data_IF_888640542496
#
_entry.id   IF_888640542496
#
_cell.length_a   1.000
_cell.length_b   1.000
_cell.length_c   1.000
_cell.angle_alpha   90.00
_cell.angle_beta   90.00
_cell.angle_gamma   90.00
#
_symmetry.space_group_name_H-M   'P 1'
#
loop_
_entity.id
_entity.type
_entity.pdbx_description
1 polymer ?
#
# COMPACT_ATOMS: atom_id res chain seq x y z
N UNK A 1 -11.12 -12.75 24.48
CA UNK A 1 -10.10 -12.80 24.35
C UNK A 1 -9.13 -11.81 23.31
N UNK A 2 -8.55 -11.18 23.72
CA UNK A 2 -8.02 -10.20 23.05
C UNK A 2 -7.28 -10.83 21.92
N UNK A 3 -7.43 -9.67 20.18
CA UNK A 3 -6.98 -10.83 19.31
C UNK A 3 -5.80 -10.26 19.34
N UNK A 4 -4.72 -11.23 19.07
CA UNK A 4 -3.01 -10.51 18.76
C UNK A 4 -2.55 -9.86 17.59
N UNK A 5 -2.48 -8.33 18.08
CA UNK A 5 -2.06 -7.52 17.53
C UNK A 5 -0.24 -7.91 17.39
N UNK A 6 0.47 -7.15 16.77
CA UNK A 6 1.65 -7.24 16.50
C UNK A 6 2.44 -5.91 16.68
N UNK A 7 3.87 -5.67 16.75
CA UNK A 7 4.41 -4.35 17.30
C UNK A 7 5.45 -4.19 16.10
N UNK A 8 5.87 -2.85 16.11
CA UNK A 8 7.14 -2.58 15.36
C UNK A 8 7.94 -1.43 16.37
N UNK A 9 8.87 -2.05 16.76
CA UNK A 9 9.52 -1.02 17.99
C UNK A 9 10.18 -0.10 17.38
N UNK A 10 9.83 1.00 17.16
CA UNK A 10 10.50 2.26 16.67
C UNK A 10 11.31 3.06 17.44
N UNK A 11 10.93 2.85 19.12
CA UNK A 11 11.58 2.86 20.07
C UNK A 11 13.10 2.43 20.15
N UNK A 12 13.55 1.45 19.66
CA UNK A 12 15.05 0.65 19.23
C UNK A 12 16.07 1.22 18.48
N UNK A 13 14.81 2.31 17.54
CA UNK A 13 16.16 3.02 16.48
C UNK A 13 15.66 4.55 16.80
N UNK A 14 15.29 4.91 17.97
CA UNK A 14 15.33 6.29 18.33
C UNK A 14 14.11 7.36 18.41
N UNK A 15 12.65 6.67 17.99
CA UNK A 15 11.35 7.08 18.42
C UNK A 15 11.06 7.17 19.68
N UNK A 16 10.04 8.17 19.38
CA UNK A 16 8.88 8.34 21.11
C UNK A 16 8.34 7.22 21.15
N UNK A 17 7.89 6.50 20.41
CA UNK A 17 6.48 5.43 19.71
C UNK A 17 7.18 4.66 19.54
N UNK A 18 6.13 2.93 19.84
CA UNK A 18 6.18 1.86 18.56
C UNK A 18 4.91 1.92 18.28
N UNK A 19 4.90 1.39 16.59
CA UNK A 19 3.92 0.71 16.18
C UNK A 19 3.22 -0.38 16.60
N UNK A 20 1.88 -0.14 17.12
CA UNK A 20 0.97 -1.45 17.36
C UNK A 20 -0.07 -1.79 15.85
N UNK A 21 -0.29 -2.68 15.55
CA UNK A 21 -0.82 -3.07 14.50
C UNK A 21 -1.89 -4.14 14.76
N UNK A 22 -3.53 -4.02 14.73
CA UNK A 22 -4.17 -4.90 15.30
C UNK A 22 -4.37 -5.45 14.31
N UNK A 23 -5.43 -6.99 14.49
CA UNK A 23 -5.26 -7.97 13.69
C UNK A 23 -6.02 -7.51 12.36
N UNK A 24 -6.06 -8.61 11.21
CA UNK A 24 -6.75 -8.42 10.02
C UNK A 24 -8.70 -8.26 9.77
N UNK A 25 -8.91 -9.33 11.03
CA UNK A 25 -10.44 -8.90 11.70
C UNK A 25 -10.49 -7.88 12.13
N UNK A 26 -9.75 -7.12 12.76
CA UNK A 26 -10.10 -5.52 13.62
C UNK A 26 -9.32 -4.53 12.29
N UNK A 27 -9.99 -4.82 10.92
CA UNK A 27 -9.37 -3.76 10.11
C UNK A 27 -8.08 -3.15 10.15
N UNK A 28 -7.14 -4.07 10.42
CA UNK A 28 -5.33 -3.52 10.73
C UNK A 28 -5.43 -2.47 11.40
N UNK A 29 -6.55 -1.53 11.85
CA UNK A 29 -6.24 -0.60 12.83
C UNK A 29 -4.53 -0.10 13.23
N UNK A 30 -4.09 0.75 13.46
CA UNK A 30 -2.54 0.87 13.80
C UNK A 30 -2.92 2.28 14.71
N UNK A 31 -1.77 2.38 16.14
CA UNK A 31 -1.77 2.89 16.97
C UNK A 31 -0.08 3.27 17.21
N UNK A 32 0.20 4.64 17.16
CA UNK A 32 1.94 4.76 18.13
C UNK A 32 1.52 4.87 19.33
N UNK A 33 2.21 3.50 20.31
CA UNK A 33 1.93 3.23 21.77
C UNK A 33 3.23 4.03 22.13
N UNK A 34 3.11 5.22 23.06
CA UNK A 34 4.43 5.67 23.81
C UNK A 34 4.63 4.88 24.87
N UNK A 35 5.69 5.36 25.75
CA UNK A 35 6.06 5.16 26.94
C UNK A 35 5.17 4.78 28.06
N UNK A 36 4.82 6.33 28.05
CA UNK A 36 3.53 6.47 29.09
C UNK A 36 2.46 6.10 28.83
N UNK A 37 2.03 5.17 28.29
CA UNK A 37 0.97 4.00 28.13
C UNK A 37 -0.10 4.53 27.19
N UNK A 38 -0.27 6.13 26.77
CA UNK A 38 -0.53 6.82 25.43
C UNK A 38 -1.06 6.09 24.15
N UNK A 39 -2.13 6.09 23.64
CA UNK A 39 -2.13 5.26 22.31
C UNK A 39 -2.78 6.46 21.34
N UNK A 40 -1.96 6.64 20.64
CA UNK A 40 -3.04 7.89 19.32
C UNK A 40 -2.77 7.06 18.12
N UNK A 41 -4.01 6.73 17.37
CA UNK A 41 -4.42 6.49 16.39
C UNK A 41 -3.68 6.51 14.86
N UNK A 42 -3.08 5.86 13.75
CA UNK A 42 -2.38 6.43 12.68
C UNK A 42 -3.10 6.22 11.83
N UNK A 43 -3.90 7.23 11.12
CA UNK A 43 -4.68 8.21 10.35
C UNK A 43 -3.73 7.62 8.81
N UNK A 44 -3.07 7.67 8.93
CA UNK A 44 -2.12 6.63 7.39
C UNK A 44 -1.22 6.04 7.21
N UNK A 45 -0.57 5.72 6.04
CA UNK A 45 0.86 5.06 6.07
C UNK A 45 1.78 4.82 7.47
N UNK A 46 2.59 3.56 7.61
CA UNK A 46 3.69 4.00 8.06
C UNK A 46 4.84 4.14 7.92
N UNK A 47 4.91 3.67 6.95
CA UNK A 47 6.42 4.71 5.96
C UNK A 47 7.11 3.68 5.80
N UNK A 48 7.04 2.43 6.35
CA UNK A 48 7.99 1.05 6.51
C UNK A 48 7.73 -0.25 6.52
N UNK A 49 7.99 -1.45 5.85
CA UNK A 49 7.69 -2.45 5.55
C UNK A 49 7.17 -3.04 7.17
N UNK A 50 6.28 -4.67 6.56
CA UNK A 50 6.06 -5.51 7.61
C UNK A 50 6.80 -6.24 7.95
N UNK A 51 8.30 -5.84 7.21
CA UNK A 51 9.64 -6.58 7.22
C UNK A 51 10.21 -6.33 8.76
N UNK A 52 9.67 -5.28 9.20
CA UNK A 52 9.44 -4.81 10.61
C UNK A 52 9.26 -5.04 11.66
N UNK A 53 7.79 -5.65 11.27
CA UNK A 53 7.51 -6.72 12.86
C UNK A 53 7.90 -7.49 13.56
N UNK A 54 8.38 -7.24 14.47
CA UNK A 54 8.96 -8.46 15.55
C UNK A 54 7.69 -9.73 15.87
N UNK A 55 8.91 -10.65 16.42
CA UNK A 55 7.74 -11.66 17.27
C UNK A 55 7.89 -13.01 16.26
N UNK A 56 8.49 -13.70 15.52
CA UNK A 56 8.54 -14.86 15.16
C UNK A 56 7.59 -15.58 14.59
N UNK A 57 7.28 -16.23 15.61
CA UNK A 57 5.90 -17.71 15.39
C UNK A 57 4.73 -16.51 15.59
N UNK A 58 5.10 -15.51 16.15
CA UNK A 58 3.49 -14.35 17.15
C UNK A 58 3.33 -13.50 15.55
N UNK A 59 4.18 -13.43 14.30
CA UNK A 59 4.04 -12.52 13.29
C UNK A 59 3.43 -13.51 12.40
N UNK A 60 3.84 -14.68 12.55
CA UNK A 60 3.68 -15.65 11.39
C UNK A 60 2.08 -15.96 11.47
N UNK A 61 1.72 -16.42 12.65
CA UNK A 61 0.01 -16.19 13.20
C UNK A 61 -0.28 -15.28 12.60
N UNK A 62 -0.02 -14.06 12.80
CA UNK A 62 -0.67 -12.73 12.54
C UNK A 62 -0.82 -12.76 11.16
N UNK A 63 0.17 -12.86 10.03
CA UNK A 63 0.27 -12.79 8.70
C UNK A 63 -0.52 -14.15 8.42
N UNK A 64 -0.61 -15.43 9.21
CA UNK A 64 -1.87 -16.45 8.34
C UNK A 64 -3.34 -15.87 7.97
N UNK A 65 -3.76 -14.65 8.74
CA UNK A 65 -4.83 -14.05 8.92
C UNK A 65 -4.98 -13.02 8.08
N UNK A 66 -4.25 -12.99 6.94
CA UNK A 66 -3.88 -11.58 5.93
C UNK A 66 -4.72 -12.90 4.86
N UNK A 67 -5.57 -12.50 4.08
CA UNK A 67 -6.30 -13.30 2.40
C UNK A 67 -4.65 -13.44 1.73
N UNK A 68 -4.81 -14.90 1.24
CA UNK A 68 -3.86 -15.36 0.57
C UNK A 68 -3.36 -14.63 -0.74
N UNK A 69 -1.86 -14.33 -1.15
CA UNK A 69 -1.60 -12.99 -1.79
C UNK A 69 -1.60 -11.77 -1.39
N UNK A 70 -2.65 -11.37 -0.98
CA UNK A 70 -2.75 -9.91 -0.47
C UNK A 70 -1.16 -9.10 0.01
N UNK A 71 -0.49 -9.91 0.77
CA UNK A 71 0.71 -9.77 1.23
C UNK A 71 1.88 -9.59 0.01
N UNK A 72 1.96 -10.93 -0.57
CA UNK A 72 2.77 -10.86 -1.75
C UNK A 72 2.47 -9.34 -2.67
N UNK A 73 1.49 -9.68 -2.88
CA UNK A 73 0.86 -7.86 -3.93
C UNK A 73 1.09 -6.64 -3.57
N UNK A 74 1.31 -6.65 -2.04
CA UNK A 74 2.36 -5.28 -1.25
C UNK A 74 3.78 -5.67 -1.27
N UNK A 75 4.58 -6.44 -1.60
CA UNK A 75 6.15 -6.83 -0.99
C UNK A 75 6.77 -6.02 -1.78
N UNK A 76 6.49 -5.35 -3.19
CA UNK A 76 6.91 -4.43 -4.32
C UNK A 76 6.96 -3.13 -3.89
N UNK A 77 6.07 -3.23 -2.57
CA UNK A 77 5.77 -1.30 -2.12
C UNK A 77 5.79 -1.31 -0.74
N UNK A 78 7.17 -1.91 0.16
CA UNK A 78 7.59 -1.49 1.32
C UNK A 78 6.85 -0.28 2.38
N UNK A 79 6.76 0.68 1.39
CA UNK A 79 6.53 2.33 2.35
C UNK A 79 4.95 2.26 2.52
N UNK A 80 4.31 1.71 1.45
CA UNK A 80 2.86 1.59 1.61
C UNK A 80 2.13 0.55 1.96
N UNK A 81 2.98 -0.93 2.22
CA UNK A 81 2.64 -2.13 2.24
C UNK A 81 1.48 -2.27 3.52
N UNK A 82 1.89 -1.65 4.62
CA UNK A 82 0.51 -1.60 5.22
C UNK A 82 -0.66 -0.62 5.08
N UNK A 83 -0.42 -0.03 4.41
CA UNK A 83 -1.79 1.70 3.99
C UNK A 83 -2.35 0.70 2.83
N UNK A 84 -1.81 -0.06 2.32
CA UNK A 84 -2.47 -1.07 0.64
C UNK A 84 -3.23 -2.00 1.79
N UNK A 85 -2.33 -2.74 2.78
CA UNK A 85 -3.51 -3.59 3.35
C UNK A 85 -4.64 -3.38 4.20
N UNK A 86 -4.26 -2.16 4.55
CA UNK A 86 -5.08 -1.35 5.56
C UNK A 86 -6.87 -0.85 4.51
N UNK A 87 -6.37 -0.43 3.50
CA UNK A 87 -7.46 -0.07 2.66
C UNK A 87 -8.02 -0.96 1.96
N UNK A 88 -7.60 -2.23 1.56
CA UNK A 88 -8.06 -3.74 1.30
C UNK A 88 -8.76 -4.77 2.88
N UNK A 89 -8.39 -4.05 4.38
CA UNK A 89 -9.06 -4.93 5.18
C UNK A 89 -10.65 -3.56 5.57
N UNK A 90 -10.20 -2.59 5.12
CA UNK A 90 -11.24 -1.40 5.03
C UNK A 90 -12.74 -1.41 4.08
N UNK A 91 -12.47 -1.89 2.05
CA UNK A 91 -13.11 -2.25 1.63
C UNK A 91 -12.77 -3.18 0.36
N UNK A 92 -13.78 -3.72 0.06
CA UNK A 92 -13.62 -4.91 -1.11
C UNK A 92 -13.40 -4.38 -2.53
N UNK A 93 -13.23 -3.20 -2.85
CA UNK A 93 -13.01 -2.79 -4.13
C UNK A 93 -11.49 -2.34 -3.87
N UNK A 94 -10.70 -1.94 -2.45
CA UNK A 94 -9.64 -1.78 -2.33
C UNK A 94 -8.66 -3.27 -2.53
N UNK A 95 -9.43 -4.46 -1.56
CA UNK A 95 -8.97 -5.73 -2.28
C UNK A 95 -9.08 -6.26 -3.55
N UNK A 96 -10.00 -5.88 -4.51
CA UNK A 96 -9.94 -6.12 -5.53
C UNK A 96 -8.78 -5.82 -6.53
N UNK A 97 -8.80 -4.04 -6.17
CA UNK A 97 -7.78 -3.17 -6.79
C UNK A 97 -6.12 -3.95 -6.22
N UNK A 98 -5.96 -4.33 -5.31
CA UNK A 98 -5.16 -5.29 -4.93
C UNK A 98 -4.52 -6.26 -5.34
N UNK A 99 -5.75 -7.03 -5.80
CA UNK A 99 -5.73 -8.54 -6.71
C UNK A 99 -5.42 -8.52 -7.78
N UNK A 100 -5.86 -7.43 -8.56
CA UNK A 100 -5.50 -7.15 -9.99
C UNK A 100 -4.72 -6.05 -10.30
N UNK A 101 -4.61 -4.96 -9.33
CA UNK A 101 -3.58 -4.10 -10.10
C UNK A 101 -2.69 -3.30 -9.19
N UNK A 102 -1.72 -3.89 -7.94
CA UNK A 102 -1.65 -3.54 -6.82
C UNK A 102 -1.16 -2.10 -7.27
N UNK A 103 -0.44 -1.82 -8.31
CA UNK A 103 0.04 -0.41 -8.32
C UNK A 103 -0.82 0.63 -8.65
N UNK A 104 -2.24 0.36 -8.72
CA UNK A 104 -3.06 1.50 -8.58
C UNK A 104 -3.37 2.14 -7.23
N UNK A 105 -3.41 1.41 -6.22
CA UNK A 105 -3.40 0.77 -5.09
C UNK A 105 -2.54 1.80 -4.05
N UNK A 106 -1.37 1.42 -4.47
CA UNK A 106 0.23 1.86 -3.79
C UNK A 106 0.43 3.50 -4.90
N UNK A 107 -0.12 4.25 -5.71
CA UNK A 107 -0.61 5.25 -6.17
C UNK A 107 -1.39 6.38 -5.56
N UNK A 108 -2.37 5.49 -4.99
CA UNK A 108 -3.10 6.16 -3.90
C UNK A 108 -2.58 6.40 -2.40
N UNK A 109 -1.72 5.83 -2.20
CA UNK A 109 -1.04 5.87 -1.05
C UNK A 109 0.14 6.89 -1.04
N UNK A 110 0.77 6.76 -2.66
CA UNK A 110 1.78 7.52 -2.39
C UNK A 110 1.00 9.38 -2.53
N UNK A 111 -0.19 9.51 -2.89
CA UNK A 111 -1.04 10.81 -3.05
C UNK A 111 -1.85 10.90 -1.97
N UNK A 112 -1.55 9.98 -0.50
CA UNK A 112 -2.47 10.44 0.47
C UNK A 112 -1.76 9.50 1.95
N UNK A 113 -0.17 9.46 1.80
CA UNK A 113 0.38 9.18 2.78
C UNK A 113 -0.42 8.66 3.74
N UNK A 114 -0.91 9.79 4.72
CA UNK A 114 -1.25 10.24 5.53
C UNK A 114 -2.72 10.23 6.26
N UNK A 115 -3.27 9.77 4.71
CA UNK A 115 -4.84 10.53 5.01
C UNK A 115 -5.70 8.80 4.52
N UNK A 116 -5.97 8.14 5.06
CA UNK A 116 -6.47 7.05 5.14
C UNK A 116 -8.15 7.26 4.50
N UNK A 117 -8.86 8.05 5.26
CA UNK A 117 -10.19 8.26 4.47
C UNK A 117 -9.95 8.46 3.43
N UNK A 118 -9.55 9.69 2.91
CA UNK A 118 -9.21 10.34 1.40
C UNK A 118 -8.54 9.26 0.76
N UNK A 119 -7.65 8.38 1.26
CA UNK A 119 -7.54 7.32 -0.17
C UNK A 119 -8.35 6.45 0.11
N UNK A 120 -9.23 5.47 1.36
CA UNK A 120 -10.45 5.14 1.34
C UNK A 120 -11.47 5.54 0.00
N UNK A 121 -11.70 6.50 0.13
CA UNK A 121 -12.78 7.51 -0.95
C UNK A 121 -12.17 7.31 -2.44
N UNK A 122 -11.01 7.32 -2.76
CA UNK A 122 -10.66 6.72 -4.08
C UNK A 122 -10.80 5.32 -4.66
N UNK A 123 -10.18 4.58 -3.38
CA UNK A 123 -10.20 3.28 -3.24
C UNK A 123 -11.66 2.78 -4.18
N UNK A 124 -12.48 3.32 -3.72
CA UNK A 124 -14.33 3.12 -4.24
C UNK A 124 -14.51 3.03 -5.60
N UNK A 125 -13.74 4.23 -5.89
CA UNK A 125 -14.05 4.56 -7.33
C UNK A 125 -13.55 3.73 -8.20
N UNK A 126 -13.97 3.21 -9.64
CA UNK A 126 -13.22 2.56 -10.88
C UNK A 126 -12.13 2.90 -10.99
N UNK A 127 -11.31 1.88 -11.52
CA UNK A 127 -9.61 1.66 -11.44
C UNK A 127 -9.42 3.27 -12.42
N UNK A 128 -10.34 3.55 -13.65
CA UNK A 128 -10.12 4.77 -14.49
C UNK A 128 -10.68 6.24 -13.95
N UNK A 129 -11.22 6.00 -13.33
CA UNK A 129 -11.52 7.01 -12.23
C UNK A 129 -10.55 7.46 -11.27
N UNK A 130 -10.49 6.39 -10.59
CA UNK A 130 -9.04 6.86 -9.90
C UNK A 130 -7.43 7.28 -10.33
N UNK A 131 -7.54 6.72 -11.88
CA UNK A 131 -5.97 7.30 -12.41
C UNK A 131 -6.68 8.81 -12.91
N UNK A 132 -7.93 9.10 -13.05
CA UNK A 132 -8.56 10.43 -13.32
C UNK A 132 -8.33 11.37 -12.10
N UNK A 133 -8.49 11.23 -11.17
CA UNK A 133 -8.19 11.97 -9.52
C UNK A 133 -6.78 12.03 -9.01
N UNK A 134 -6.18 11.04 -9.77
CA UNK A 134 -4.90 11.18 -9.49
C UNK A 134 -4.39 11.84 -10.72
N UNK A 135 -4.67 12.45 -11.72
CA UNK A 135 -4.02 13.09 -12.80
C UNK A 135 -3.69 12.50 -13.66
N UNK A 136 -3.89 11.04 -13.72
CA UNK A 136 -3.04 10.20 -14.72
C UNK A 136 -4.21 10.23 -16.03
N UNK A 137 -3.29 9.28 -16.99
CA UNK A 137 -4.17 9.25 -18.30
C UNK A 137 -5.01 8.31 -18.10
N UNK A 138 -6.65 8.33 -17.94
CA UNK A 138 -7.44 7.61 -17.60
C UNK A 138 -8.43 6.64 -18.59
N UNK A 139 -7.58 5.97 -19.28
CA UNK A 139 -7.14 5.15 -20.69
C UNK A 139 -7.42 3.72 -20.12
N UNK A 140 -8.19 2.41 -21.12
CA UNK A 140 -7.93 1.35 -21.05
C UNK A 140 -6.53 0.97 -21.44
N UNK A 141 -5.45 1.62 -22.39
CA UNK A 141 -4.58 1.74 -22.76
C UNK A 141 -3.32 2.16 -21.33
N UNK A 142 -3.75 2.81 -20.07
CA UNK A 142 -2.94 2.91 -19.43
C UNK A 142 -2.86 1.93 -18.35
N UNK A 143 -3.69 1.42 -18.39
CA UNK A 143 -4.73 0.40 -17.35
C UNK A 143 -3.56 -0.95 -18.09
N UNK A 144 -3.26 -1.06 -19.47
CA UNK A 144 -2.43 -2.14 -20.06
C UNK A 144 -1.26 -1.90 -19.80
N UNK A 145 -1.21 -0.34 -19.96
CA UNK A 145 0.05 -0.21 -19.63
C UNK A 145 1.15 -0.46 -17.97
N UNK A 146 0.12 -0.41 -17.12
CA UNK A 146 0.11 -0.97 -15.31
C UNK A 146 0.06 -2.67 -15.63
N UNK A 147 -0.45 -3.08 -15.85
CA UNK A 147 -0.26 -4.33 -16.58
C UNK A 147 0.90 -5.40 -16.77
N UNK A 148 1.79 -4.20 -17.79
CA UNK A 148 3.14 -4.95 -18.43
C UNK A 148 4.17 -4.64 -17.57
N UNK A 149 4.20 -3.84 -16.38
CA UNK A 149 5.33 -3.70 -15.43
C UNK A 149 5.69 -4.74 -14.76
N UNK A 150 6.87 -5.12 -14.57
CA UNK A 150 8.04 -6.19 -13.87
C UNK A 150 8.19 -5.03 -12.51
N UNK A 151 7.94 -4.52 -11.47
CA UNK A 151 8.32 -3.66 -10.30
C UNK A 151 8.75 -4.71 -9.32
N UNK A 152 10.14 -4.45 -9.13
CA UNK A 152 10.77 -4.93 -8.32
C UNK A 152 11.24 -3.49 -7.02
N UNK A 153 10.89 -3.02 -7.48
CA UNK A 153 11.29 -1.42 -6.24
C UNK A 153 12.74 -1.94 -5.50
N UNK A 154 13.51 -2.17 -5.78
CA UNK A 154 14.95 -2.66 -5.52
C UNK A 154 15.30 -0.94 -4.91
N UNK A 155 15.01 -0.02 -5.93
CA UNK A 155 15.43 1.37 -6.33
C UNK A 155 13.97 2.13 -6.12
N UNK A 156 13.86 2.98 -4.96
CA UNK A 156 12.88 3.70 -4.88
C UNK A 156 12.48 4.50 -5.64
N UNK A 157 13.20 4.68 -6.61
CA UNK A 157 12.95 5.83 -7.71
C UNK A 157 11.42 5.49 -8.43
N UNK A 158 11.20 3.70 -8.85
CA UNK A 158 10.35 3.11 -9.54
C UNK A 158 9.18 3.58 -9.54
N UNK A 159 8.39 4.42 -8.27
CA UNK A 159 7.33 4.70 -8.61
C UNK A 159 6.75 6.45 -9.22
N UNK A 160 8.20 7.17 -8.66
CA UNK A 160 8.39 8.47 -9.66
C UNK A 160 8.28 8.24 -11.11
N UNK A 161 9.10 6.98 -11.49
CA UNK A 161 9.35 7.11 -12.79
C UNK A 161 7.83 6.75 -13.42
N UNK A 162 7.21 5.91 -12.79
CA UNK A 162 5.70 5.49 -13.65
C UNK A 162 4.66 6.70 -13.37
N UNK A 163 4.73 7.31 -11.90
CA UNK A 163 3.93 8.60 -12.24
C UNK A 163 4.37 9.56 -13.58
N UNK A 164 5.63 9.61 -13.86
CA UNK A 164 5.95 10.45 -14.87
C UNK A 164 5.57 9.49 -16.34
N UNK A 165 5.64 8.41 -16.16
CA UNK A 165 4.88 7.60 -17.07
C UNK A 165 3.62 8.07 -17.56
N UNK A 166 3.20 7.87 -16.63
CA UNK A 166 1.37 7.44 -16.14
C UNK A 166 0.45 9.14 -16.34
N UNK A 167 1.61 10.07 -16.36
CA UNK A 167 1.06 11.77 -16.63
C UNK A 167 0.38 12.15 -17.66
N UNK A 168 -0.78 12.57 -17.55
CA UNK A 168 -2.24 12.49 -18.80
C UNK A 168 -1.11 13.77 -19.50
N UNK A 169 -0.64 14.62 -19.07
CA UNK A 169 -0.18 15.69 -20.41
C UNK A 169 1.36 15.27 -21.16
N UNK A 170 1.82 14.31 -20.73
CA UNK A 170 2.71 13.45 -21.30
C UNK A 170 2.96 12.06 -22.18
N UNK A 171 1.43 11.21 -21.45
CA UNK A 171 1.46 10.03 -21.90
C UNK A 171 2.72 8.99 -22.01
N UNK A 172 3.28 9.06 -21.92
CA UNK A 172 5.00 8.59 -21.92
C UNK A 172 4.47 7.35 -22.59
N UNK A 173 3.85 6.64 -21.91
CA UNK A 173 3.66 5.08 -21.62
C UNK A 173 3.14 4.54 -22.42
N UNK A 174 2.65 5.46 -23.83
CA UNK A 174 2.14 4.99 -25.17
C UNK A 174 3.71 4.76 -25.84
N UNK A 175 4.46 4.78 -25.27
CA UNK A 175 5.63 4.49 -26.08
C UNK A 175 6.17 2.60 -25.84
N UNK A 176 5.00 2.46 -25.19
CA UNK A 176 5.58 0.84 -24.37
C UNK A 176 4.78 0.11 -24.71
N UNK A 177 3.69 0.83 -26.28
CA UNK A 177 2.43 -0.16 -26.54
C UNK A 177 2.86 -1.32 -27.33
N UNK A 178 4.15 -1.86 -27.92
CA UNK A 178 4.46 -2.96 -28.40
C UNK A 178 5.51 -3.79 -27.50
N UNK A 179 5.63 -3.58 -26.57
CA UNK A 179 6.05 -4.46 -25.59
C UNK A 179 5.79 -5.63 -24.72
N UNK A 180 5.95 -6.49 -24.89
CA UNK A 180 4.88 -6.97 -23.57
C UNK A 180 5.19 -7.17 -22.32
N UNK A 181 6.39 -7.04 -21.58
CA UNK A 181 6.62 -6.47 -20.32
C UNK A 181 7.66 -5.20 -20.39
N UNK A 182 7.54 -4.18 -19.67
CA UNK A 182 8.49 -2.95 -18.85
C UNK A 182 9.09 -3.48 -17.81
N UNK A 183 10.12 -3.21 -17.36
CA UNK A 183 11.29 -3.31 -16.48
C UNK A 183 11.70 -1.86 -15.96
N UNK A 184 11.88 -1.39 -14.40
CA UNK A 184 12.88 -0.40 -14.96
C UNK A 184 14.66 -0.54 -14.35
#
# INVERSE_FOLDING_TARGET
MQSPSVVISTSSIGYSFDILIQHWCERLTAYRRYSNGQCEKIEGGIGIGLNFIEGGEHKSAWLSKVPRGLIDNTEAFPEHQYQMLWLAANSVNAEDILTVRPLILALICERYPVDNQMALSLAKLGQRDILKQLGFASTKSALKFIDKLTLTYERSSEILHVIKMLDVRTSHFRKFRHYIKVNF
#
